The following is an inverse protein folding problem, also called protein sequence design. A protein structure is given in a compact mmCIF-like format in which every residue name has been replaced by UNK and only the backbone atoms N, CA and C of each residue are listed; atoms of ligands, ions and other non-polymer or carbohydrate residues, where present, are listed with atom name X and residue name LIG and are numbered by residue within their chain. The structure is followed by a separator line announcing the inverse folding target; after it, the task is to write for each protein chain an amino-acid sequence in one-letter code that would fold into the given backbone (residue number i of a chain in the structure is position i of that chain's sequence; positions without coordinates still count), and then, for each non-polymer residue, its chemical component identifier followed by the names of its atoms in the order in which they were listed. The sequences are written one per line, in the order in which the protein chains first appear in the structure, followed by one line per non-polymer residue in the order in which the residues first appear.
data_IF_590911852350
#
_entry.id   IF_590911852350
#
_cell.length_a   1.000
_cell.length_b   1.000
_cell.length_c   1.000
_cell.angle_alpha   90.00
_cell.angle_beta   90.00
_cell.angle_gamma   90.00
#
_symmetry.space_group_name_H-M   'P 1'
#
loop_
_entity.id
_entity.type
_entity.pdbx_description
1 polymer ?
#
# COMPACT_ATOMS: atom_id res chain seq x y z
N UNK A 1 -29.17 -9.49 14.82
CA UNK A 1 -28.37 -10.39 13.46
C UNK A 1 -27.11 -10.53 14.89
N UNK A 2 -26.75 -11.82 14.82
CA UNK A 2 -25.23 -12.07 15.65
C UNK A 2 -24.78 -11.55 14.86
N UNK A 3 -23.51 -10.79 15.17
CA UNK A 3 -22.42 -10.08 14.01
C UNK A 3 -21.78 -11.63 14.13
N UNK A 4 -21.44 -11.59 13.07
CA UNK A 4 -20.78 -12.40 12.17
C UNK A 4 -19.50 -12.16 13.05
N UNK A 5 -18.62 -12.57 13.56
CA UNK A 5 -17.30 -12.02 14.11
C UNK A 5 -16.19 -12.84 13.45
N UNK A 6 -15.34 -12.45 12.65
CA UNK A 6 -14.28 -12.75 12.18
C UNK A 6 -13.19 -13.11 12.50
N UNK A 7 -12.83 -14.33 13.02
CA UNK A 7 -11.69 -14.87 14.03
C UNK A 7 -10.59 -15.30 12.70
N UNK A 8 -9.17 -14.96 13.35
CA UNK A 8 -8.00 -14.87 13.19
C UNK A 8 -7.66 -16.43 13.66
N UNK A 9 -7.67 -17.50 13.29
CA UNK A 9 -6.83 -18.82 13.18
C UNK A 9 -5.18 -18.78 13.05
N UNK A 10 -4.90 -19.84 13.56
CA UNK A 10 -3.46 -20.10 13.63
C UNK A 10 -2.56 -19.62 12.22
N UNK A 11 -3.06 -20.89 11.28
CA UNK A 11 -2.92 -20.42 9.69
C UNK A 11 -2.87 -18.57 9.33
N UNK A 12 -3.71 -17.92 9.87
CA UNK A 12 -3.26 -16.83 9.00
C UNK A 12 -2.55 -15.93 10.10
N UNK A 13 -2.12 -16.09 11.10
CA UNK A 13 -1.41 -15.39 11.85
C UNK A 13 -0.01 -15.71 11.54
N UNK A 14 0.03 -16.89 10.89
CA UNK A 14 1.59 -17.29 9.80
C UNK A 14 1.57 -16.69 8.67
N UNK A 15 0.38 -16.72 7.99
CA UNK A 15 0.28 -15.79 6.97
C UNK A 15 0.61 -14.64 7.08
N UNK A 16 0.07 -13.99 7.84
CA UNK A 16 0.19 -12.01 8.14
C UNK A 16 1.65 -12.32 8.78
N UNK A 17 2.16 -12.84 9.28
CA UNK A 17 3.41 -12.68 9.77
C UNK A 17 4.43 -13.42 8.87
N UNK A 18 4.55 -13.81 7.94
CA UNK A 18 5.13 -13.86 6.18
C UNK A 18 5.04 -12.82 5.69
N UNK A 19 3.86 -12.24 5.68
CA UNK A 19 3.76 -10.23 4.46
C UNK A 19 4.28 -9.25 5.64
N UNK A 20 4.36 -9.68 6.72
CA UNK A 20 5.41 -8.30 7.13
C UNK A 20 6.19 -8.00 6.85
N UNK A 21 7.38 -8.89 6.55
CA UNK A 21 8.76 -8.29 5.98
C UNK A 21 8.82 -7.96 4.51
N UNK A 22 7.59 -7.88 3.84
CA UNK A 22 7.49 -7.25 2.60
C UNK A 22 6.79 -6.11 2.97
N UNK A 23 5.79 -6.20 3.92
CA UNK A 23 5.26 -4.44 4.14
C UNK A 23 6.37 -3.74 4.90
N UNK A 24 7.27 -4.45 5.46
CA UNK A 24 8.76 -3.74 5.90
C UNK A 24 9.30 -2.58 5.00
N UNK A 25 9.74 -3.42 4.02
CA UNK A 25 10.28 -2.89 2.68
C UNK A 25 10.03 -2.45 1.69
N UNK A 26 8.41 -2.49 1.41
CA UNK A 26 7.38 -1.63 0.81
C UNK A 26 7.73 -0.11 1.29
N UNK A 27 7.28 -0.15 2.70
CA UNK A 27 6.97 1.16 3.12
C UNK A 27 8.55 1.78 3.72
N UNK A 28 9.65 1.20 4.06
CA UNK A 28 11.48 1.62 4.05
C UNK A 28 11.26 2.20 2.36
N UNK A 29 10.97 1.70 1.10
CA UNK A 29 11.66 2.26 0.05
C UNK A 29 10.64 3.50 -0.41
N UNK A 30 9.12 3.42 -0.13
CA UNK A 30 8.08 4.63 -0.08
C UNK A 30 9.15 5.89 0.69
N UNK A 31 9.31 5.35 1.57
CA UNK A 31 9.94 6.68 2.40
C UNK A 31 11.00 7.49 1.82
N UNK A 32 12.05 6.48 1.06
CA UNK A 32 12.68 6.90 0.68
C UNK A 32 12.58 7.25 -0.71
N UNK A 33 11.66 6.97 -1.45
CA UNK A 33 11.14 7.63 -2.97
C UNK A 33 10.57 9.07 -2.28
N UNK A 34 9.72 9.26 -1.04
CA UNK A 34 9.41 10.67 -0.69
C UNK A 34 10.86 11.75 -0.93
N UNK A 35 11.99 11.14 -0.37
CA UNK A 35 13.12 11.96 -0.14
C UNK A 35 13.29 13.13 -1.94
N UNK A 36 12.95 14.81 -1.65
CA UNK A 36 13.21 15.53 -2.57
C UNK A 36 14.23 15.62 -3.80
N UNK A 37 15.75 15.43 -2.69
CA UNK A 37 16.54 16.02 -3.05
C UNK A 37 17.55 14.07 -3.45
N UNK A 38 17.02 13.59 -3.58
CA UNK A 38 17.28 12.31 -4.29
C UNK A 38 17.07 11.74 -5.54
N UNK A 39 17.68 11.09 -6.43
CA UNK A 39 17.69 10.86 -8.17
C UNK A 39 16.39 9.87 -7.96
N UNK A 40 15.57 9.67 -8.52
CA UNK A 40 14.39 8.60 -8.60
C UNK A 40 15.05 7.40 -8.84
N UNK A 41 14.41 6.45 -7.73
CA UNK A 41 14.70 5.26 -7.63
C UNK A 41 14.65 4.58 -9.20
N UNK A 42 15.32 3.69 -9.95
CA UNK A 42 15.07 2.49 -10.80
C UNK A 42 13.39 1.79 -11.03
N UNK A 43 12.85 2.06 -12.26
CA UNK A 43 11.83 1.11 -12.18
C UNK A 43 11.50 -0.40 -13.04
N UNK A 44 10.74 -0.75 -12.42
CA UNK A 44 10.94 -2.38 -13.06
C UNK A 44 11.92 -3.54 -12.65
N UNK A 45 12.56 -4.13 -13.63
CA UNK A 45 13.09 -5.35 -13.40
C UNK A 45 14.57 -4.89 -13.01
N UNK A 46 15.22 -4.09 -12.77
CA UNK A 46 16.28 -3.52 -12.88
C UNK A 46 16.34 -2.91 -11.32
N UNK A 47 15.29 -2.25 -11.28
CA UNK A 47 14.96 -1.47 -9.97
C UNK A 47 14.44 -3.06 -8.67
N UNK A 48 13.73 -3.57 -8.75
CA UNK A 48 13.54 -5.15 -8.07
C UNK A 48 14.99 -5.72 -7.67
N UNK A 49 15.66 -6.03 -8.99
CA UNK A 49 17.10 -6.60 -8.76
C UNK A 49 17.77 -5.71 -7.36
N UNK A 50 18.01 -4.42 -7.99
CA UNK A 50 19.14 -3.29 -7.01
C UNK A 50 18.41 -3.41 -5.63
N UNK A 51 16.89 -3.48 -5.28
CA UNK A 51 16.39 -3.79 -3.68
C UNK A 51 16.44 -4.85 -3.78
N UNK A 52 16.13 -6.39 -4.26
CA UNK A 52 16.75 -7.31 -3.75
C UNK A 52 18.21 -7.65 -3.03
N UNK A 53 19.14 -6.71 -3.76
CA UNK A 53 20.58 -6.98 -3.29
C UNK A 53 20.51 -6.02 -2.22
N UNK A 54 19.85 -4.90 -1.74
CA UNK A 54 19.99 -3.87 -0.58
C UNK A 54 19.05 -4.59 0.61
N UNK A 55 18.38 -5.49 0.20
CA UNK A 55 18.05 -6.27 1.19
C UNK A 55 18.83 -7.37 1.66
N UNK A 56 19.26 -7.72 0.85
CA UNK A 56 19.89 -9.04 1.11
C UNK A 56 21.33 -8.69 2.02
N UNK A 57 21.45 -7.15 1.62
CA UNK A 57 22.78 -7.21 2.61
C UNK A 57 22.30 -6.09 3.59
N UNK A 58 21.08 -6.15 4.31
CA UNK A 58 20.77 -4.97 5.07
C UNK A 58 20.08 -6.44 6.05
N UNK A 59 19.95 -7.15 5.64
CA UNK A 59 19.47 -8.88 6.40
C UNK A 59 20.94 -9.20 6.94
N UNK A 60 21.84 -9.54 6.09
CA UNK A 60 23.20 -9.38 6.39
C UNK A 60 23.98 -8.63 7.97
N UNK A 61 23.50 -7.15 7.76
CA UNK A 61 23.73 -6.50 9.09
C UNK A 61 23.00 -6.12 9.89
N UNK A 62 21.79 -6.92 9.68
CA UNK A 62 20.15 -6.64 10.86
C UNK A 62 20.18 -5.90 11.15
N UNK A 63 19.87 -4.96 9.93
CA UNK A 63 19.27 -3.65 10.30
C UNK A 63 17.36 -3.49 9.25
N UNK A 64 16.59 -4.80 9.42
CA UNK A 64 16.10 -5.19 8.75
C UNK A 64 14.15 -4.59 9.88
N UNK A 65 14.84 -3.53 9.99
CA UNK A 65 13.16 -3.13 10.73
C UNK A 65 12.75 -1.16 10.17
N UNK A 66 11.92 -1.00 11.07
CA UNK A 66 11.03 -0.08 10.53
C UNK A 66 11.99 1.46 10.69
N UNK A 67 12.78 1.49 11.39
CA UNK A 67 13.92 2.30 11.86
C UNK A 67 15.18 2.81 10.32
N UNK A 68 15.84 1.18 10.81
CA UNK A 68 17.18 1.27 9.76
C UNK A 68 17.08 1.03 8.63
N UNK A 69 16.02 0.21 8.18
CA UNK A 69 15.68 -0.32 6.85
C UNK A 69 15.59 0.73 5.85
N UNK A 70 14.71 2.09 6.25
CA UNK A 70 14.95 3.32 5.16
C UNK A 70 16.37 4.07 4.97
N UNK A 71 16.71 4.14 6.31
CA UNK A 71 18.17 5.00 6.13
C UNK A 71 19.35 3.87 5.03
N UNK A 72 19.06 3.11 5.38
CA UNK A 72 19.91 1.80 4.54
C UNK A 72 19.57 1.61 3.31
N UNK A 73 18.50 1.67 2.85
CA UNK A 73 17.88 2.16 1.37
C UNK A 73 18.43 3.50 0.44
N UNK A 74 18.33 4.24 1.44
CA UNK A 74 18.70 5.77 1.25
C UNK A 74 20.42 5.66 0.64
N UNK A 75 21.24 4.78 1.48
CA UNK A 75 22.48 5.04 1.70
C UNK A 75 22.83 4.12 0.29
N UNK A 76 21.94 2.74 -0.19
CA UNK A 76 22.55 1.88 -1.08
C UNK A 76 21.97 3.03 -2.63
N UNK A 77 20.80 3.84 -2.36
CA UNK A 77 20.45 4.69 -3.53
C UNK A 77 21.12 5.90 -3.42
N UNK A 78 22.01 6.49 -2.56
CA UNK A 78 22.89 7.80 -2.59
C UNK A 78 24.13 7.16 -3.14
N UNK A 79 24.81 6.14 -2.42
CA UNK A 79 26.22 5.85 -2.85
C UNK A 79 26.21 4.94 -4.45
N UNK A 80 25.23 4.41 -4.79
CA UNK A 80 25.09 3.28 -5.93
C UNK A 80 25.84 1.83 -5.35
N UNK A 81 26.47 1.54 -6.37
CA UNK A 81 26.72 -0.09 -6.16
C UNK A 81 28.21 -0.58 -5.76
N UNK A 82 28.78 0.92 -6.33
CA UNK A 82 30.59 0.89 -5.79
C UNK A 82 30.79 1.31 -3.70
N UNK A 83 29.55 2.19 -3.61
CA UNK A 83 30.01 2.30 -2.06
C UNK A 83 30.01 1.63 -1.27
N UNK A 84 29.79 0.36 -1.56
CA UNK A 84 29.68 -0.74 -0.43
C UNK A 84 31.48 -1.51 -0.84
N UNK A 85 31.83 -1.07 -1.16
CA UNK A 85 33.43 -1.28 -2.14
C UNK A 85 34.15 -0.87 -1.84
N UNK A 86 34.22 0.59 -0.96
CA UNK A 86 34.87 1.37 -0.56
C UNK A 86 35.68 1.12 0.67
N UNK A 87 37.20 1.07 0.92
CA UNK A 87 37.89 0.52 2.08
C UNK A 87 37.13 1.37 3.41
N UNK A 88 36.92 2.48 3.49
CA UNK A 88 36.56 3.47 4.66
C UNK A 88 35.09 2.97 4.94
N UNK A 89 34.32 2.50 4.17
CA UNK A 89 32.99 1.98 4.24
C UNK A 89 32.96 0.89 4.77
N UNK A 90 33.74 -0.05 4.60
CA UNK A 90 34.31 -1.70 4.58
C UNK A 90 34.79 -1.01 6.24
N UNK A 91 35.74 -0.99 6.58
CA UNK A 91 36.15 -0.18 7.65
C UNK A 91 34.81 -0.36 8.53
N UNK A 92 33.85 0.33 8.75
CA UNK A 92 32.64 0.82 9.44
C UNK A 92 31.60 -0.52 9.23
N UNK A 93 31.46 -0.91 8.52
CA UNK A 93 30.64 -2.52 8.34
C UNK A 93 31.79 -3.89 8.96
N UNK A 94 32.87 -3.56 9.38
CA UNK A 94 33.68 -4.76 9.87
C UNK A 94 32.68 -5.23 11.68
N UNK A 95 31.95 -4.89 11.86
CA UNK A 95 31.28 -5.69 12.74
C UNK A 95 30.01 -5.45 12.52
N UNK A 96 28.63 -7.34 12.57
CA UNK A 96 28.18 -7.56 12.04
C UNK A 96 26.73 -6.92 12.83
N UNK A 97 27.13 -6.34 13.39
CA UNK A 97 25.85 -5.35 13.55
C UNK A 97 25.88 -4.02 13.51
N UNK A 98 24.97 -2.86 12.82
CA UNK A 98 24.89 -1.98 12.58
C UNK A 98 24.10 -1.01 13.61
N UNK A 99 25.02 -0.19 14.43
CA UNK A 99 24.48 0.43 15.18
C UNK A 99 23.78 1.68 14.80
N UNK A 100 22.80 2.87 15.24
CA UNK A 100 22.63 4.08 15.46
C UNK A 100 23.50 4.94 14.26
N UNK A 101 24.65 5.14 15.34
CA UNK A 101 25.90 5.70 15.06
C UNK A 101 26.79 5.66 13.31
N UNK A 102 26.99 4.27 13.69
CA UNK A 102 27.31 3.58 12.36
C UNK A 102 26.51 4.15 11.04
N UNK A 103 25.08 3.84 11.20
CA UNK A 103 23.94 3.90 10.07
C UNK A 103 24.56 5.37 9.60
N UNK A 104 24.76 6.50 10.74
CA UNK A 104 24.14 7.53 9.75
C UNK A 104 25.89 7.97 9.75
N UNK A 105 26.66 7.23 10.16
CA UNK A 105 28.21 7.50 9.55
C UNK A 105 27.92 7.61 7.74
N UNK A 106 27.61 6.04 7.25
CA UNK A 106 27.51 5.65 6.28
C UNK A 106 26.64 6.44 5.54
N UNK A 107 25.62 7.14 6.11
CA UNK A 107 24.55 8.24 5.72
C UNK A 107 25.00 9.71 5.28
N UNK A 108 26.12 9.84 6.18
CA UNK A 108 27.17 10.95 5.77
C UNK A 108 28.13 10.67 4.64
N UNK A 109 28.89 9.43 4.59
CA UNK A 109 29.73 9.11 3.61
C UNK A 109 28.52 9.13 2.02
N UNK A 110 27.54 8.22 1.99
CA UNK A 110 27.19 8.42 1.13
C UNK A 110 26.42 9.64 0.13
N UNK A 111 26.58 10.46 0.74
CA UNK A 111 25.94 11.71 0.93
C UNK A 111 27.06 12.68 0.23
N UNK A 112 28.46 12.20 0.44
CA UNK A 112 29.66 12.65 -0.33
C UNK A 112 30.07 12.47 -1.68
N UNK A 113 29.23 10.59 -2.08
CA UNK A 113 29.09 10.48 -3.40
C UNK A 113 27.96 11.09 -4.60
N UNK A 114 27.19 11.13 -3.38
CA UNK A 114 25.91 11.90 -4.17
C UNK A 114 26.17 13.07 -5.21
N UNK A 115 25.86 13.05 -6.85
CA UNK A 115 26.27 13.96 -7.79
C UNK A 115 25.20 14.82 -7.87
N UNK A 116 24.83 15.81 -7.85
CA UNK A 116 24.02 16.81 -8.61
C UNK A 116 23.11 16.31 -9.29
N UNK A 117 21.46 16.19 -8.90
CA UNK A 117 20.79 15.69 -10.39
C UNK A 117 20.45 16.49 -10.30
N UNK A 118 19.84 17.12 -11.86
CA UNK A 118 19.20 17.66 -12.35
C UNK A 118 17.48 17.40 -12.07
N UNK A 119 16.42 18.32 -11.02
CA UNK A 119 15.11 18.37 -10.84
C UNK A 119 14.63 17.72 -12.22
N UNK A 120 13.75 16.56 -12.00
CA UNK A 120 12.85 16.29 -12.86
C UNK A 120 11.97 16.66 -12.77
N UNK A 121 10.94 17.27 -14.12
CA UNK A 121 9.97 18.16 -14.24
C UNK A 121 8.84 16.99 -14.03
N UNK A 122 7.76 17.09 -12.72
CA UNK A 122 6.93 16.35 -12.16
C UNK A 122 6.28 16.09 -13.78
N UNK A 123 6.25 15.08 -14.77
CA UNK A 123 4.96 14.74 -15.49
C UNK A 123 3.77 15.23 -14.67
N UNK A 124 2.37 15.59 -15.03
CA UNK A 124 1.46 15.50 -14.68
C UNK A 124 0.53 14.80 -15.13
N UNK A 125 0.58 14.03 -14.26
CA UNK A 125 -0.43 12.35 -14.65
C UNK A 125 -1.64 12.63 -15.11
N UNK A 126 -2.20 12.15 -16.01
CA UNK A 126 -3.92 12.77 -16.62
C UNK A 126 -4.32 11.49 -16.30
N UNK A 127 -4.98 11.46 -14.68
CA UNK A 127 -5.78 10.28 -14.03
C UNK A 127 -7.25 9.83 -14.82
N UNK A 128 -7.82 10.92 -15.99
CA UNK A 128 -8.96 10.62 -16.41
C UNK A 128 -9.00 9.17 -17.34
N UNK A 129 -7.97 8.70 -17.77
CA UNK A 129 -7.89 7.42 -18.57
C UNK A 129 -7.38 6.10 -17.43
N UNK A 130 -7.81 6.63 -16.37
CA UNK A 130 -7.62 5.29 -15.35
C UNK A 130 -8.90 4.37 -15.37
N UNK A 131 -8.11 3.00 -15.63
CA UNK A 131 -9.28 2.02 -15.01
C UNK A 131 -10.67 2.51 -14.32
N UNK A 132 -10.01 2.79 -13.03
CA UNK A 132 -11.21 3.43 -11.88
C UNK A 132 -12.12 4.47 -12.18
N UNK A 133 -11.59 5.30 -12.69
CA UNK A 133 -12.16 6.76 -13.15
C UNK A 133 -13.21 6.41 -14.39
N UNK A 134 -13.03 5.54 -15.17
CA UNK A 134 -13.92 5.06 -16.36
C UNK A 134 -14.91 4.68 -15.64
N UNK A 135 -14.41 3.58 -14.32
CA UNK A 135 -15.72 3.01 -13.57
C UNK A 135 -16.62 3.47 -13.29
N UNK A 136 -16.13 4.78 -12.67
CA UNK A 136 -17.05 5.72 -12.12
C UNK A 136 -17.48 6.57 -13.20
N UNK A 137 -17.32 6.98 -13.98
CA UNK A 137 -17.89 7.14 -15.16
C UNK A 137 -19.33 6.78 -15.57
N UNK A 138 -19.03 5.29 -15.47
CA UNK A 138 -19.81 4.39 -15.69
C UNK A 138 -21.00 3.69 -14.90
N UNK A 139 -20.53 4.91 -13.67
CA UNK A 139 -21.68 4.72 -12.54
C UNK A 139 -21.72 3.58 -11.48
N UNK A 140 -20.34 2.70 -11.98
CA UNK A 140 -20.63 1.35 -11.35
C UNK A 140 -20.76 1.80 -9.56
N UNK A 141 -21.36 0.85 -8.88
CA UNK A 141 -21.29 1.20 -7.06
C UNK A 141 -19.55 0.54 -6.60
N UNK A 142 -18.74 1.91 -7.17
CA UNK A 142 -17.47 2.28 -6.67
C UNK A 142 -17.52 2.91 -5.16
N UNK A 143 -16.63 2.08 -4.87
CA UNK A 143 -16.03 2.81 -3.12
C UNK A 143 -14.56 2.65 -2.74
N UNK A 144 -13.91 3.71 -2.27
CA UNK A 144 -12.95 3.64 -1.97
C UNK A 144 -12.18 3.43 -0.85
N UNK A 145 -11.75 2.06 0.20
CA UNK A 145 -11.38 2.24 1.52
C UNK A 145 -9.69 3.03 1.45
N UNK A 146 -10.17 4.10 2.46
CA UNK A 146 -8.71 4.79 2.56
C UNK A 146 -8.26 4.58 3.91
N UNK A 147 -7.09 4.64 4.28
CA UNK A 147 -6.24 4.57 5.94
C UNK A 147 -6.04 6.14 5.73
N UNK A 148 -6.53 6.51 6.83
CA UNK A 148 -6.62 8.27 6.81
C UNK A 148 -4.96 8.39 8.48
N UNK A 149 -4.20 7.53 8.48
CA UNK A 149 -3.15 7.22 9.66
C UNK A 149 -2.08 7.77 9.08
N UNK A 150 -2.31 8.47 7.37
CA UNK A 150 -0.79 9.75 6.89
C UNK A 150 -1.69 10.86 7.15
N UNK A 151 -2.84 10.98 6.67
CA UNK A 151 -3.68 12.41 6.40
C UNK A 151 -4.78 12.17 6.16
N UNK A 152 -6.30 12.68 7.14
CA UNK A 152 -7.39 12.94 7.01
C UNK A 152 -7.95 13.59 5.85
N UNK A 153 -7.09 14.14 4.79
CA UNK A 153 -7.39 14.55 3.70
C UNK A 153 -8.41 14.36 2.65
N UNK A 154 -8.28 13.17 2.57
CA UNK A 154 -9.35 12.32 1.61
C UNK A 154 -11.18 12.77 2.18
N UNK A 155 -11.07 12.28 3.37
CA UNK A 155 -12.38 12.47 4.43
C UNK A 155 -12.82 13.93 4.27
N UNK A 156 -12.25 14.74 4.46
CA UNK A 156 -12.56 16.38 4.20
C UNK A 156 -12.27 16.72 2.83
N UNK A 157 -12.03 16.03 2.36
CA UNK A 157 -12.67 16.42 0.73
C UNK A 157 -13.62 15.80 0.31
N UNK A 158 -13.93 14.63 0.91
CA UNK A 158 -15.45 13.96 0.60
C UNK A 158 -16.75 14.74 1.40
N UNK A 159 -16.10 15.20 2.25
CA UNK A 159 -17.29 16.35 3.02
C UNK A 159 -17.58 17.10 2.20
N UNK A 160 -16.21 18.01 2.13
CA UNK A 160 -16.99 19.41 1.10
C UNK A 160 -17.26 18.62 -0.27
N UNK A 161 -17.41 18.41 -0.81
CA UNK A 161 -18.54 17.49 -2.14
C UNK A 161 -19.36 17.13 -1.99
N UNK A 162 -19.83 17.28 -0.83
CA UNK A 162 -20.90 15.81 -0.12
C UNK A 162 -21.41 14.98 -0.48
N UNK A 163 -20.16 14.21 -0.31
CA UNK A 163 -19.77 12.65 -0.91
C UNK A 163 -20.05 11.86 0.38
N UNK A 164 -20.88 10.90 0.07
CA UNK A 164 -21.27 9.84 1.30
C UNK A 164 -20.18 8.61 1.74
N UNK A 165 -19.96 9.10 3.01
CA UNK A 165 -18.80 8.53 4.08
C UNK A 165 -18.74 8.11 5.33
N UNK A 166 -18.28 6.94 5.72
CA UNK A 166 -18.65 6.57 6.96
C UNK A 166 -16.62 5.71 7.30
N UNK A 167 -16.70 6.04 8.95
CA UNK A 167 -15.83 6.10 9.33
C UNK A 167 -16.29 4.30 9.58
N UNK A 168 -15.10 3.48 9.44
CA UNK A 168 -15.50 1.70 10.04
C UNK A 168 -14.93 1.61 11.05
N UNK A 169 -14.40 2.63 11.73
CA UNK A 169 -14.53 2.32 13.25
C UNK A 169 -15.05 2.20 14.08
N UNK A 170 -16.23 1.38 14.81
CA UNK A 170 -16.83 1.51 15.99
C UNK A 170 -16.49 2.27 17.04
N UNK A 171 -17.92 2.84 17.79
CA UNK A 171 -18.13 3.52 18.46
C UNK A 171 -17.50 4.19 19.69
N UNK A 172 -16.69 2.90 20.30
CA UNK A 172 -15.25 2.54 20.87
C UNK A 172 -14.24 3.18 20.65
N UNK A 173 -13.57 3.13 19.33
CA UNK A 173 -12.68 3.61 18.94
C UNK A 173 -12.89 5.52 18.11
N UNK A 174 -14.17 6.01 18.18
CA UNK A 174 -14.58 7.38 17.86
C UNK A 174 -13.26 8.08 17.77
N UNK A 175 -12.45 8.16 19.06
CA UNK A 175 -11.30 8.62 18.91
C UNK A 175 -10.14 8.67 17.90
N UNK A 176 -9.95 7.71 17.29
CA UNK A 176 -9.57 6.99 16.35
C UNK A 176 -10.19 7.91 14.65
N UNK A 177 -11.01 7.69 14.79
CA UNK A 177 -11.92 8.27 13.69
C UNK A 177 -11.04 9.03 12.55
N UNK A 178 -10.18 10.40 13.03
CA UNK A 178 -9.62 11.11 11.69
C UNK A 178 -8.59 10.29 11.46
N UNK A 179 -8.11 9.27 11.64
CA UNK A 179 -6.92 8.08 11.43
C UNK A 179 -7.55 7.30 10.25
N UNK A 180 -8.88 7.30 9.94
CA UNK A 180 -9.65 6.19 9.36
C UNK A 180 -9.57 5.34 9.95
N UNK A 181 -9.69 3.55 8.90
CA UNK A 181 -10.15 3.55 7.87
C UNK A 181 -11.44 3.85 7.10
N UNK A 182 -11.42 4.99 6.97
CA UNK A 182 -12.65 5.43 5.79
C UNK A 182 -13.60 4.88 5.09
N UNK A 183 -14.81 4.21 4.71
CA UNK A 183 -15.37 3.86 3.46
C UNK A 183 -16.11 5.05 2.81
N UNK A 184 -15.86 5.68 1.19
CA UNK A 184 -16.13 6.58 0.24
C UNK A 184 -17.12 6.14 -0.95
N UNK A 185 -18.22 6.86 -0.90
CA UNK A 185 -19.17 6.51 -1.88
C UNK A 185 -18.34 7.04 -3.55
N UNK A 186 -17.21 6.81 -3.98
CA UNK A 186 -16.69 7.18 -4.86
C UNK A 186 -17.64 7.04 -6.72
N UNK A 187 -18.67 6.17 -6.55
CA UNK A 187 -20.07 5.93 -7.43
C UNK A 187 -20.24 7.56 -7.80
N UNK A 188 -20.09 7.82 -9.60
CA UNK A 188 -20.72 9.08 -9.69
C UNK A 188 -20.15 10.45 -9.24
N UNK A 189 -18.96 10.21 -8.50
CA UNK A 189 -18.32 11.45 -8.21
C UNK A 189 -17.09 11.73 -8.47
N UNK A 190 -16.75 12.00 -9.93
CA UNK A 190 -15.27 11.76 -10.48
C UNK A 190 -14.46 12.72 -10.17
N UNK A 191 -14.78 13.86 -9.51
CA UNK A 191 -13.76 14.52 -8.67
C UNK A 191 -13.37 14.10 -7.95
N UNK A 192 -13.81 13.03 -6.95
CA UNK A 192 -13.38 12.22 -5.60
C UNK A 192 -12.51 11.52 -6.09
N UNK A 193 -12.28 10.80 -7.36
CA UNK A 193 -11.43 10.03 -8.11
C UNK A 193 -10.63 10.22 -8.32
N UNK A 194 -10.58 11.35 -9.55
CA UNK A 194 -9.40 11.95 -9.40
C UNK A 194 -8.39 12.69 -8.23
N UNK A 195 -9.21 12.84 -7.37
CA UNK A 195 -8.26 13.88 -6.10
C UNK A 195 -7.32 12.53 -5.50
N UNK A 196 -7.92 11.18 -5.79
CA UNK A 196 -7.37 10.62 -4.70
C UNK A 196 -6.19 9.84 -5.68
N UNK A 197 -6.94 9.52 -7.32
CA UNK A 197 -5.85 8.96 -8.24
C UNK A 197 -4.79 9.76 -8.27
N UNK A 198 -4.94 11.27 -8.64
CA UNK A 198 -4.13 12.34 -8.94
C UNK A 198 -2.51 12.37 -7.40
N UNK A 199 -3.02 11.36 -6.44
CA UNK A 199 -1.71 11.53 -5.51
C UNK A 199 -1.07 10.39 -5.02
N UNK A 200 0.04 10.05 -4.97
CA UNK A 200 0.68 8.90 -4.79
C UNK A 200 0.73 8.07 -3.62
N UNK A 201 0.09 9.49 -2.40
CA UNK A 201 0.17 8.77 -0.93
C UNK A 201 -1.36 7.88 -1.13
N UNK A 202 -2.04 8.51 -1.47
CA UNK A 202 -3.53 7.66 -2.16
C UNK A 202 -4.12 6.62 -2.91
N UNK A 203 -3.16 6.97 -4.30
CA UNK A 203 -3.50 6.18 -5.07
C UNK A 203 -3.17 4.79 -5.07
N UNK A 204 -1.97 4.67 -4.32
CA UNK A 204 -1.49 3.52 -3.77
C UNK A 204 -1.66 2.46 -2.74
N UNK A 205 -2.29 3.76 -1.66
CA UNK A 205 -2.97 3.29 -0.23
C UNK A 205 -4.47 2.77 -0.19
N UNK A 206 -5.57 3.52 -1.49
CA UNK A 206 -6.67 3.26 -1.33
C UNK A 206 -7.42 1.87 -1.85
N UNK A 207 -7.84 0.96 -0.99
CA UNK A 207 -8.49 -0.27 -1.64
C UNK A 207 -9.61 -0.11 -2.16
N UNK A 208 -10.47 -0.37 -3.20
CA UNK A 208 -11.13 -0.32 -3.55
C UNK A 208 -12.02 -1.57 -4.28
N UNK A 209 -13.42 -1.39 -4.06
CA UNK A 209 -14.25 -2.29 -4.14
C UNK A 209 -15.60 -1.97 -4.83
N UNK A 210 -16.83 -2.82 -5.62
CA UNK A 210 -17.41 -2.42 -6.32
C UNK A 210 -19.01 -3.33 -5.29
N UNK A 211 -19.34 -2.34 -4.71
CA UNK A 211 -20.84 -3.79 -3.66
C UNK A 211 -21.94 -2.56 -4.25
N UNK A 212 -22.63 -3.25 -4.94
CA UNK A 212 -24.56 -3.06 -5.08
C UNK A 212 -25.06 -3.10 -3.53
N UNK A 213 -25.68 -2.37 -3.36
CA UNK A 213 -26.68 -2.86 -1.98
C UNK A 213 -26.64 -1.46 -1.15
N UNK A 214 -27.24 -1.71 -0.10
CA UNK A 214 -27.36 -0.74 1.84
C UNK A 214 -25.96 -0.77 1.84
N UNK A 215 -26.19 0.36 2.17
CA UNK A 215 -24.85 1.39 2.42
C UNK A 215 -24.50 1.08 4.20
N UNK A 216 -25.51 0.64 5.07
CA UNK A 216 -25.40 0.04 6.54
C UNK A 216 -24.66 -1.35 6.43
N UNK A 217 -25.32 -2.62 5.26
CA UNK A 217 -24.90 -3.88 5.03
C UNK A 217 -23.39 -3.65 5.04
N UNK A 218 -23.21 -2.37 3.69
CA UNK A 218 -21.46 -2.95 3.27
C UNK A 218 -21.08 -2.15 4.76
N UNK A 219 -21.28 -1.29 5.41
CA UNK A 219 -20.46 -0.81 6.39
C UNK A 219 -20.17 -2.08 7.33
N UNK A 220 -21.72 -2.39 8.01
CA UNK A 220 -21.25 -3.54 8.96
C UNK A 220 -20.19 -4.76 8.87
N UNK A 221 -20.86 -5.19 6.95
CA UNK A 221 -19.99 -6.23 7.02
C UNK A 221 -18.68 -5.40 7.03
N UNK A 222 -17.90 -4.48 7.01
CA UNK A 222 -16.79 -3.82 6.85
C UNK A 222 -15.72 -3.95 8.30
N UNK A 223 -16.79 -3.16 9.09
CA UNK A 223 -16.54 -3.32 10.24
C UNK A 223 -16.31 -5.03 11.17
N UNK A 224 -17.19 -5.99 10.73
CA UNK A 224 -16.70 -6.97 11.13
C UNK A 224 -16.04 -7.71 10.94
N UNK A 225 -15.04 -7.67 9.60
CA UNK A 225 -13.30 -7.98 9.59
C UNK A 225 -12.37 -6.65 9.81
N UNK A 226 -12.81 -5.43 10.35
CA UNK A 226 -11.67 -4.83 10.89
C UNK A 226 -11.63 -5.62 12.31
N UNK A 227 -12.29 -5.67 13.04
CA UNK A 227 -13.12 -6.14 14.44
C UNK A 227 -12.77 -7.77 14.57
N UNK A 228 -11.32 -8.16 15.01
CA UNK A 228 -11.24 -9.42 14.46
C UNK A 228 -10.70 -9.78 16.03
N UNK A 229 -11.72 -11.19 16.73
CA UNK A 229 -11.51 -11.85 17.66
C UNK A 229 -10.78 -12.50 17.39
N UNK A 230 -9.63 -12.39 18.28
CA UNK A 230 -8.57 -13.35 19.25
C UNK A 230 -8.84 -14.27 20.09
N UNK A 231 -7.67 -15.64 20.25
CA UNK A 231 -8.18 -16.76 20.92
C UNK A 231 -8.64 -16.52 22.77
N UNK A 232 -8.69 -14.99 23.39
CA UNK A 232 -8.28 -14.64 24.59
C UNK A 232 -9.67 -13.11 24.18
N UNK A 233 -10.35 -13.41 23.36
CA UNK A 233 -11.12 -12.40 23.66
C UNK A 233 -11.21 -10.81 23.74
N UNK A 234 -9.82 -10.65 22.92
CA UNK A 234 -8.81 -9.67 22.84
C UNK A 234 -9.46 -9.07 21.80
N UNK A 235 -10.29 -8.03 21.03
CA UNK A 235 -10.92 -7.41 19.89
C UNK A 235 -9.32 -6.69 18.96
N UNK A 236 -8.62 -7.15 18.10
CA UNK A 236 -7.58 -6.37 17.77
C UNK A 236 -8.18 -6.06 16.39
N UNK A 237 -7.38 -5.32 15.74
CA UNK A 237 -7.95 -4.59 14.43
C UNK A 237 -7.28 -5.25 13.54
N UNK A 238 -7.27 -5.96 12.95
CA UNK A 238 -7.07 -6.61 10.85
C UNK A 238 -6.98 -5.51 10.19
N UNK A 239 -6.32 -4.68 10.14
CA UNK A 239 -5.86 -4.44 8.73
C UNK A 239 -5.84 -4.90 7.12
N UNK A 240 -6.81 -5.27 7.24
CA UNK A 240 -7.67 -6.10 6.20
C UNK A 240 -7.23 -5.09 4.45
N UNK A 241 -7.56 -3.42 5.63
CA UNK A 241 -7.88 -2.77 4.29
C UNK A 241 -6.78 -1.92 3.64
N UNK A 242 -5.28 -2.58 3.94
CA UNK A 242 -4.28 -2.11 3.75
C UNK A 242 -3.64 -2.62 3.04
N UNK A 243 -3.32 -2.22 1.04
CA UNK A 243 -3.25 -2.94 -0.26
C UNK A 243 -1.92 -3.92 -0.17
N UNK A 244 -0.70 -3.33 0.93
CA UNK A 244 0.23 -4.51 1.26
C UNK A 244 0.21 -5.62 1.73
N UNK A 245 -0.60 -5.64 2.16
CA UNK A 245 -1.06 -6.72 3.20
C UNK A 245 -2.38 -8.07 2.41
N UNK A 246 -3.20 -6.83 1.74
CA UNK A 246 -4.36 -7.44 0.97
C UNK A 246 -4.42 -8.11 0.37
N UNK A 247 -3.52 -7.99 -0.72
CA UNK A 247 -3.05 -9.56 -1.80
C UNK A 247 -3.05 -10.56 -1.38
N UNK A 248 -1.31 -10.91 -0.02
CA UNK A 248 -1.21 -12.02 0.53
C UNK A 248 -2.27 -12.54 1.20
N UNK A 249 -3.46 -11.40 1.88
CA UNK A 249 -4.40 -11.99 2.53
C UNK A 249 -5.29 -12.75 2.22
N UNK A 250 -5.26 -11.95 0.90
CA UNK A 250 -7.12 -12.38 0.35
C UNK A 250 -6.19 -13.74 -0.81
N UNK A 251 -5.20 -14.29 -1.24
CA UNK A 251 -4.48 -15.55 -1.91
C UNK A 251 -4.44 -16.25 -0.53
N UNK A 252 -4.45 -16.56 0.35
CA UNK A 252 -4.14 -17.43 1.26
C UNK A 252 -5.64 -17.67 2.39
N UNK A 253 -6.89 -16.90 1.85
CA UNK A 253 -7.59 -17.88 2.78
C UNK A 253 -8.29 -18.96 1.46
N UNK A 254 -9.43 -19.82 2.60
CA UNK A 254 -9.58 -20.92 2.28
C UNK A 254 -10.96 -20.68 1.85
N UNK A 255 -11.19 -21.59 0.93
CA UNK A 255 -12.89 -21.16 -0.22
C UNK A 255 -13.67 -20.79 0.54
N UNK A 256 -14.24 -21.45 1.61
CA UNK A 256 -15.40 -21.29 2.28
C UNK A 256 -15.33 -19.82 3.04
N UNK A 257 -13.94 -19.71 3.69
CA UNK A 257 -13.35 -17.91 4.30
C UNK A 257 -13.68 -17.21 3.24
N UNK A 258 -13.50 -17.23 1.51
CA UNK A 258 -13.56 -16.31 0.76
C UNK A 258 -15.29 -15.30 0.75
N UNK A 259 -16.03 -17.00 1.07
CA UNK A 259 -17.04 -15.68 0.66
C UNK A 259 -17.79 -15.36 1.97
N UNK A 260 -17.17 -15.51 3.31
CA UNK A 260 -17.52 -14.88 4.20
C UNK A 260 -16.52 -13.63 4.12
N UNK A 261 -15.25 -13.43 3.62
CA UNK A 261 -14.83 -12.19 3.15
C UNK A 261 -15.54 -11.62 2.18
N UNK A 262 -15.59 -11.88 1.33
CA UNK A 262 -16.39 -11.34 0.15
C UNK A 262 -17.82 -10.53 0.57
N UNK A 263 -18.42 -11.26 1.43
CA UNK A 263 -20.32 -10.49 1.94
C UNK A 263 -21.06 -10.07 0.76
N UNK A 264 -21.28 -8.77 1.10
CA UNK A 264 -21.82 -8.10 0.02
C UNK A 264 -21.18 -7.29 -0.89
N UNK A 265 -19.75 -7.73 -0.68
CA UNK A 265 -19.02 -6.90 -1.94
C UNK A 265 -18.60 -8.12 -3.15
N UNK A 266 -19.00 -7.23 -4.04
CA UNK A 266 -18.59 -8.32 -5.50
C UNK A 266 -18.06 -8.65 -5.71
N UNK A 267 -16.69 -7.15 -6.03
CA UNK A 267 -15.20 -7.25 -6.31
C UNK A 267 -14.31 -6.56 -5.56
N UNK A 268 -13.20 -6.81 -5.06
CA UNK A 268 -12.29 -5.89 -4.99
C UNK A 268 -10.96 -5.60 -5.86
N UNK A 269 -11.09 -4.45 -5.47
CA UNK A 269 -9.36 -4.27 -6.50
C UNK A 269 -8.72 -3.37 -5.69
N UNK A 270 -7.32 -3.61 -5.69
CA UNK A 270 -6.43 -3.44 -4.78
C UNK A 270 -4.88 -2.54 -5.56
N UNK A 271 -4.34 -1.77 -5.38
CA UNK A 271 -3.24 -1.53 -6.45
C UNK A 271 -2.30 -2.11 -6.24
N UNK A 272 -1.15 -2.25 -7.23
CA UNK A 272 -0.04 -3.31 -7.05
C UNK A 272 0.88 -2.55 -5.29
N UNK A 273 1.18 -3.31 -4.67
CA UNK A 273 1.97 -2.18 -3.72
C UNK A 273 3.76 -2.22 -3.62
N UNK A 274 3.62 -2.70 -4.51
CA UNK A 274 5.11 -2.72 -4.89
C UNK A 274 5.59 -1.16 -5.64
N UNK A 275 6.32 -0.46 -5.17
CA UNK A 275 6.36 0.99 -5.73
C UNK A 275 7.34 0.83 -7.37
N UNK A 276 8.24 0.08 -7.58
CA UNK A 276 9.07 -0.05 -8.63
C UNK A 276 8.57 -0.16 -9.60
N UNK A 277 6.98 -1.03 -9.66
CA UNK A 277 6.82 -0.63 -10.83
C UNK A 277 6.46 0.30 -11.65
N UNK A 278 7.13 0.69 -13.04
CA UNK A 278 7.25 1.65 -13.94
C UNK A 278 5.67 1.53 -14.66
N UNK A 279 4.62 0.44 -14.71
CA UNK A 279 3.19 0.59 -14.92
C UNK A 279 2.70 0.02 -13.82
N UNK A 280 1.68 0.49 -13.00
CA UNK A 280 0.86 0.41 -12.12
C UNK A 280 0.10 -0.09 -12.21
N UNK A 281 -0.22 -1.26 -11.34
CA UNK A 281 -1.34 -1.87 -11.73
C UNK A 281 -2.25 -2.22 -10.55
N UNK A 282 -3.68 -2.80 -11.46
CA UNK A 282 -4.77 -3.06 -10.18
C UNK A 282 -4.95 -4.52 -10.24
N UNK A 283 -4.96 -5.02 -9.23
CA UNK A 283 -5.10 -6.32 -8.96
C UNK A 283 -7.15 -6.71 -8.37
N UNK A 284 -7.88 -7.05 -9.47
CA UNK A 284 -9.15 -7.38 -9.20
C UNK A 284 -9.53 -8.96 -8.81
N UNK A 285 -10.27 -8.77 -7.71
CA UNK A 285 -10.74 -9.98 -6.76
C UNK A 285 -12.12 -10.00 -7.55
N UNK A 286 -12.67 -11.56 -7.55
CA UNK A 286 -14.10 -11.51 -8.09
C UNK A 286 -14.05 -12.90 -7.03
N UNK A 287 -15.63 -12.95 -6.62
CA UNK A 287 -16.10 -14.84 -6.16
C UNK A 287 -16.32 -15.75 -7.15
N UNK A 288 -16.50 -16.31 -8.09
CA UNK A 288 -17.05 -17.18 -8.77
C UNK A 288 -16.89 -18.69 -8.10
N UNK A 289 -18.44 -18.89 -8.11
CA UNK A 289 -18.55 -20.25 -7.54
C UNK A 289 -17.42 -20.51 -6.72
N UNK A 290 -17.67 -20.12 -5.82
CA UNK A 290 -16.92 -20.32 -4.45
C UNK A 290 -15.49 -20.22 -4.99
N UNK A 291 -14.60 -19.63 -6.15
CA UNK A 291 -13.51 -20.02 -6.41
C UNK A 291 -13.17 -18.13 -6.95
N UNK A 292 -11.84 -18.07 -5.67
CA UNK A 292 -11.07 -16.62 -6.36
C UNK A 292 -10.92 -16.74 -7.82
N UNK A 293 -11.40 -15.84 -8.75
CA UNK A 293 -11.00 -15.36 -9.73
C UNK A 293 -9.73 -14.18 -9.44
N UNK A 294 -8.86 -14.02 -9.99
CA UNK A 294 -7.81 -12.57 -9.93
C UNK A 294 -7.37 -12.32 -11.29
N UNK A 295 -7.63 -11.47 -11.53
CA UNK A 295 -7.37 -10.27 -12.63
C UNK A 295 -6.48 -9.21 -12.41
N UNK A 296 -5.34 -9.49 -12.89
CA UNK A 296 -4.25 -7.87 -13.05
C UNK A 296 -4.72 -7.36 -14.36
N UNK A 297 -4.75 -5.90 -13.98
CA UNK A 297 -5.15 -4.76 -14.87
C UNK A 297 -4.10 -3.63 -14.85
N UNK A 298 -4.06 -2.33 -16.12
CA UNK A 298 -3.35 -1.69 -16.16
C UNK A 298 -3.84 -0.10 -15.30
N UNK A 299 -3.74 0.10 -14.42
CA UNK A 299 -4.44 0.86 -13.72
C UNK A 299 -3.96 2.24 -14.49
N UNK A 300 -3.19 2.68 -15.82
CA UNK A 300 -3.34 3.63 -16.36
C UNK A 300 -3.44 3.16 -17.55
N UNK A 301 -3.77 2.95 -18.75
CA UNK A 301 -3.50 2.45 -20.19
C UNK A 301 -2.12 3.06 -20.62
N UNK A 302 -1.39 2.83 -21.81
CA UNK A 302 -0.54 2.68 -22.15
C UNK A 302 -0.60 3.94 -23.10
N UNK A 303 -0.03 5.27 -22.89
CA UNK A 303 -0.92 6.23 -24.31
C UNK A 303 0.25 6.00 -25.73
N UNK A 304 -1.04 5.30 -26.93
CA UNK A 304 -0.60 5.16 -27.64
C UNK A 304 0.46 5.92 -28.36
N UNK A 305 1.34 5.36 -28.46
CA UNK A 305 2.20 6.17 -29.78
C UNK A 305 1.85 6.74 -30.63
N UNK A 306 1.20 7.89 -30.69
CA UNK A 306 0.67 8.47 -32.15
C UNK A 306 2.09 8.46 -32.89
N UNK A 307 1.99 7.14 -33.38
CA UNK A 307 2.77 7.33 -34.71
C UNK A 307 2.04 8.30 -36.08
N UNK A 308 2.62 9.35 -35.61
CA UNK A 308 2.29 10.53 -37.54
C UNK A 308 2.22 9.77 -38.85
#
# INVERSE_FOLDING_TARGET
MEKKHWYLNAQDQENLQRGREQTLIWNALRAVMAIQDLPPILLGEEGERWLENTITLAQHYKVMDAYRLPIWIEISHRGGELFWQLDDVQEVLNNEDIDSVRLNTLLQMARLEQRNTVKQTSTVLDVTNSTIYHWCEARLPLWAIIDGALDAAPQGFASGLDVAHYSLFNATDRALESHGPWLIAAWAKPRMVQYLLSRPNYAFNTLWLVADGDANDLVTHLQGLLYVKQHDDQNSRFRFHDPRVFSHWLNTLDSFRLADFFGPVQRWISPDPNPLWSAQRLHRYSLIDDALEHQTLMMYPQSKEVTA
#
